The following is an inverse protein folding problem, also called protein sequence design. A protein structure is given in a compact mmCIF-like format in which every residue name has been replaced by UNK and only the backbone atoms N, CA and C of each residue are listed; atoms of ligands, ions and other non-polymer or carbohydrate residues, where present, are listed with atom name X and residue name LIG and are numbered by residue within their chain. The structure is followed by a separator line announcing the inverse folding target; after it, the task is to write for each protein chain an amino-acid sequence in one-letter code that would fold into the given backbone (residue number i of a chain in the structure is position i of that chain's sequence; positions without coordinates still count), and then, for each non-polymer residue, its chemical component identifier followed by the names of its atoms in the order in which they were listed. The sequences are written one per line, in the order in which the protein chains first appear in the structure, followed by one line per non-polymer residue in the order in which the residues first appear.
data_IF_395852571392
#
_entry.id   IF_395852571392
#
_cell.length_a   1.000
_cell.length_b   1.000
_cell.length_c   1.000
_cell.angle_alpha   90.00
_cell.angle_beta   90.00
_cell.angle_gamma   90.00
#
_symmetry.space_group_name_H-M   'P 1'
#
loop_
_entity.id
_entity.type
_entity.pdbx_description
1 polymer ?
#
# COMPACT_ATOMS: atom_id res chain seq x y z
N UNK A 1 34.31 17.51 35.33
CA UNK A 1 33.35 15.86 35.28
C UNK A 1 32.17 16.54 35.18
N UNK A 2 31.45 16.39 34.34
CA UNK A 2 30.11 15.94 33.83
C UNK A 2 29.48 16.20 32.16
N UNK A 3 30.27 14.67 31.97
CA UNK A 3 29.46 14.03 30.52
C UNK A 3 28.66 13.03 30.82
N UNK A 4 28.19 12.85 31.95
CA UNK A 4 27.06 12.31 32.11
C UNK A 4 25.69 11.91 31.73
N UNK A 5 24.87 13.28 31.66
CA UNK A 5 23.92 14.00 31.23
C UNK A 5 23.54 13.68 29.51
N UNK A 6 24.65 13.80 28.82
CA UNK A 6 24.34 13.51 27.28
C UNK A 6 23.98 12.20 26.77
N UNK A 7 23.93 11.12 27.42
CA UNK A 7 24.09 9.81 26.82
C UNK A 7 22.77 9.19 27.37
N UNK A 8 21.50 9.51 27.90
CA UNK A 8 20.28 9.16 27.79
C UNK A 8 19.30 9.52 27.38
N UNK A 9 19.64 10.54 26.39
CA UNK A 9 18.35 11.00 25.57
C UNK A 9 18.56 10.01 24.22
N UNK A 10 19.90 9.35 23.75
CA UNK A 10 19.42 8.85 22.22
C UNK A 10 19.93 7.28 22.25
N UNK A 11 18.52 6.71 23.11
CA UNK A 11 18.52 5.82 23.22
C UNK A 11 16.97 5.88 22.96
N UNK A 12 16.08 6.47 22.36
CA UNK A 12 14.81 6.62 22.85
C UNK A 12 14.32 7.65 21.61
N UNK A 13 14.76 7.71 20.59
CA UNK A 13 14.42 8.79 19.45
C UNK A 13 15.09 8.11 17.91
N UNK A 14 15.49 6.89 17.58
CA UNK A 14 15.81 6.68 16.44
C UNK A 14 15.51 5.10 16.23
N UNK A 15 14.20 5.12 16.81
CA UNK A 15 13.43 3.38 16.22
C UNK A 15 11.97 3.74 15.61
N UNK A 16 11.67 4.90 14.82
CA UNK A 16 10.86 5.72 14.91
C UNK A 16 10.40 5.43 13.04
N UNK A 17 11.71 5.12 12.22
CA UNK A 17 11.58 4.43 10.99
C UNK A 17 12.42 3.92 10.33
N UNK A 18 11.61 2.32 10.82
CA UNK A 18 11.99 1.23 10.60
C UNK A 18 10.84 1.06 8.78
N UNK A 19 11.13 0.74 8.09
CA UNK A 19 10.92 0.90 6.60
C UNK A 19 9.04 0.24 7.05
N UNK A 20 8.90 -1.07 8.06
CA UNK A 20 7.50 -1.16 8.35
C UNK A 20 7.06 0.02 8.88
N UNK A 21 7.33 0.79 9.33
CA UNK A 21 6.79 1.66 9.90
C UNK A 21 5.72 2.80 9.15
N UNK A 22 7.01 3.37 7.72
CA UNK A 22 6.86 3.71 6.58
C UNK A 22 5.85 3.15 5.91
N UNK A 23 5.84 2.03 5.38
CA UNK A 23 5.00 1.20 4.94
C UNK A 23 3.52 1.24 5.24
N UNK A 24 3.33 1.04 7.13
CA UNK A 24 2.15 1.25 7.80
C UNK A 24 1.57 2.34 7.38
N UNK A 25 2.08 3.73 7.19
CA UNK A 25 1.84 5.01 6.78
C UNK A 25 1.49 5.06 5.67
N UNK A 26 1.64 4.57 4.56
CA UNK A 26 1.46 4.61 2.98
C UNK A 26 0.38 4.23 2.89
N UNK A 27 -0.10 2.74 3.73
CA UNK A 27 -1.39 2.35 3.60
C UNK A 27 -2.19 2.94 3.99
N UNK A 28 -2.07 3.44 5.19
CA UNK A 28 -3.60 4.63 5.97
C UNK A 28 -3.68 5.52 4.57
N UNK A 29 -2.55 6.29 4.59
CA UNK A 29 -2.86 7.37 3.26
C UNK A 29 -3.40 6.83 2.21
N UNK A 30 -3.32 5.63 2.00
CA UNK A 30 -3.36 5.35 0.26
C UNK A 30 -4.70 4.52 0.42
N UNK A 31 -5.71 4.44 1.20
CA UNK A 31 -6.59 3.73 1.77
C UNK A 31 -7.74 5.33 1.90
N UNK A 32 -7.10 6.12 2.48
CA UNK A 32 -8.22 7.21 3.00
C UNK A 32 -7.99 7.92 1.74
N UNK A 33 -7.20 8.31 1.21
CA UNK A 33 -7.43 8.84 -0.18
C UNK A 33 -8.39 8.44 -1.23
N UNK A 34 -8.49 7.11 -1.81
CA UNK A 34 -9.53 7.22 -2.94
C UNK A 34 -10.65 6.97 -1.84
N UNK A 35 -11.03 6.41 -0.51
CA UNK A 35 -12.73 6.01 0.04
C UNK A 35 -12.86 7.76 0.19
N UNK A 36 -12.27 8.79 0.07
CA UNK A 36 -12.72 10.24 0.36
C UNK A 36 -13.22 10.66 -0.86
N UNK A 37 -12.62 10.23 -1.93
CA UNK A 37 -13.10 10.31 -3.15
C UNK A 37 -14.09 9.66 -3.92
N UNK A 38 -14.20 8.57 -3.16
CA UNK A 38 -15.64 7.81 -3.26
C UNK A 38 -16.65 8.22 -2.48
N UNK A 39 -16.49 8.34 -1.20
CA UNK A 39 -17.43 9.06 -0.01
C UNK A 39 -18.11 10.63 -1.06
N UNK A 40 -18.01 11.10 -1.21
CA UNK A 40 -17.85 12.57 -1.97
C UNK A 40 -18.70 12.33 -2.97
N UNK A 41 -18.62 11.44 -4.07
CA UNK A 41 -18.64 10.95 -5.38
C UNK A 41 -20.52 10.04 -5.13
N UNK A 42 -20.35 9.71 -3.99
CA UNK A 42 -21.74 9.06 -3.60
C UNK A 42 -22.75 10.07 -2.88
N UNK A 43 -22.17 10.83 -2.27
CA UNK A 43 -22.74 12.45 -1.46
C UNK A 43 -23.75 12.66 -2.77
N UNK A 44 -22.66 13.21 -3.72
CA UNK A 44 -23.09 14.25 -4.52
C UNK A 44 -24.34 13.27 -6.22
N UNK A 45 -24.01 11.99 -5.96
CA UNK A 45 -24.77 11.46 -6.92
C UNK A 45 -24.92 10.19 -6.78
N UNK A 46 -25.44 9.46 -5.20
CA UNK A 46 -26.14 8.63 -5.21
C UNK A 46 -25.41 7.18 -5.53
N UNK A 47 -25.76 6.56 -4.91
CA UNK A 47 -25.22 5.17 -4.94
C UNK A 47 -25.14 4.38 -6.76
N UNK A 48 -24.21 4.83 -7.63
CA UNK A 48 -24.10 4.54 -8.81
C UNK A 48 -22.54 4.44 -9.33
N UNK A 49 -22.44 3.37 -9.35
CA UNK A 49 -20.96 2.53 -9.89
C UNK A 49 -20.64 2.95 -11.44
N UNK A 50 -21.71 2.54 -12.41
CA UNK A 50 -22.13 2.72 -13.65
C UNK A 50 -21.34 4.69 -13.74
N UNK A 51 -22.53 5.58 -12.82
CA UNK A 51 -21.63 6.96 -13.12
C UNK A 51 -20.20 7.20 -12.95
N UNK A 52 -19.85 6.49 -11.81
CA UNK A 52 -19.10 6.86 -11.27
C UNK A 52 -17.65 6.55 -12.53
N UNK A 53 -17.39 5.12 -12.83
CA UNK A 53 -17.10 4.97 -14.38
C UNK A 53 -17.08 5.87 -15.30
N UNK A 54 -18.18 5.82 -15.70
CA UNK A 54 -18.63 7.32 -16.65
C UNK A 54 -17.78 8.26 -16.89
N UNK A 55 -18.32 9.12 -15.40
CA UNK A 55 -17.57 10.20 -14.60
C UNK A 55 -15.86 10.28 -15.31
N UNK A 56 -15.23 8.98 -14.94
CA UNK A 56 -13.50 8.72 -14.48
C UNK A 56 -13.09 8.62 -15.85
N UNK A 57 -13.65 8.33 -16.84
CA UNK A 57 -13.34 7.94 -17.89
C UNK A 57 -14.04 9.29 -18.88
N UNK A 58 -15.07 10.34 -18.63
CA UNK A 58 -15.12 11.36 -19.03
C UNK A 58 -14.24 12.40 -19.34
N UNK A 59 -13.31 12.57 -18.28
CA UNK A 59 -12.22 13.40 -18.68
C UNK A 59 -10.65 12.55 -18.86
N UNK A 60 -9.63 13.27 -19.34
CA UNK A 60 -8.96 12.65 -20.31
C UNK A 60 -7.40 12.39 -19.55
N UNK A 61 -7.53 13.21 -18.48
CA UNK A 61 -6.75 13.49 -17.22
C UNK A 61 -7.12 12.23 -16.12
N UNK A 62 -8.36 11.97 -15.78
CA UNK A 62 -8.65 11.19 -15.08
C UNK A 62 -8.51 9.66 -15.43
N UNK A 63 -8.84 9.55 -16.96
CA UNK A 63 -8.53 8.39 -17.41
C UNK A 63 -7.10 7.98 -17.47
N UNK A 64 -6.50 8.83 -17.82
CA UNK A 64 -5.04 8.66 -17.99
C UNK A 64 -4.71 7.67 -16.34
N UNK A 65 -4.91 8.41 -14.85
CA UNK A 65 -4.75 8.14 -13.82
C UNK A 65 -5.21 6.55 -13.48
N UNK A 66 -6.75 6.66 -13.67
CA UNK A 66 -7.37 5.33 -13.57
C UNK A 66 -6.79 4.10 -14.45
N UNK A 67 -6.42 4.36 -15.95
CA UNK A 67 -5.08 3.74 -16.31
C UNK A 67 -3.80 3.27 -15.88
N UNK A 68 -3.58 4.06 -15.63
CA UNK A 68 -1.78 3.89 -15.01
C UNK A 68 -1.92 3.16 -13.70
N UNK A 69 -3.11 3.44 -12.90
CA UNK A 69 -3.22 2.77 -11.63
C UNK A 69 -4.01 1.13 -11.90
N UNK A 70 -4.61 0.92 -13.15
CA UNK A 70 -5.22 -0.44 -13.89
C UNK A 70 -3.40 -1.37 -13.91
N UNK A 71 -2.77 -0.47 -14.70
CA UNK A 71 -1.46 -0.99 -14.84
C UNK A 71 -0.66 -1.05 -14.48
N UNK A 72 -0.10 -0.12 -12.94
CA UNK A 72 0.30 -0.71 -12.21
C UNK A 72 0.15 -1.83 -10.91
N UNK A 73 -1.10 -1.47 -10.98
CA UNK A 73 -2.14 -3.16 -10.60
C UNK A 73 -1.35 -4.53 -11.40
N UNK A 74 -1.82 -5.05 -12.55
CA UNK A 74 -1.24 -5.81 -13.26
C UNK A 74 0.30 -6.04 -12.94
N UNK A 75 1.05 -4.56 -13.52
CA UNK A 75 2.31 -5.00 -12.82
C UNK A 75 2.43 -5.11 -11.12
N UNK A 76 2.25 -5.09 -10.58
CA UNK A 76 2.40 -5.32 -9.12
C UNK A 76 2.01 -7.19 -8.85
N UNK A 77 0.97 -7.55 -9.38
CA UNK A 77 0.51 -8.91 -9.08
C UNK A 77 1.46 -10.01 -9.82
N UNK A 78 2.03 -9.50 -11.37
CA UNK A 78 3.03 -9.82 -11.80
C UNK A 78 4.43 -9.82 -10.91
N UNK A 79 4.93 -9.31 -10.05
CA UNK A 79 6.04 -8.88 -9.60
C UNK A 79 5.07 -9.54 -8.49
N UNK A 80 4.42 -9.37 -7.27
CA UNK A 80 4.35 -10.55 -6.20
C UNK A 80 4.22 -11.75 -6.55
N UNK A 81 3.76 -12.40 -7.98
CA UNK A 81 3.76 -13.58 -8.25
C UNK A 81 5.25 -13.97 -8.27
N UNK A 82 6.14 -13.44 -8.69
CA UNK A 82 7.38 -13.95 -9.06
C UNK A 82 7.91 -13.59 -7.70
N UNK A 83 8.14 -13.04 -6.98
CA UNK A 83 8.71 -12.38 -5.87
C UNK A 83 7.96 -13.69 -4.33
N UNK A 84 6.28 -14.14 -4.48
CA UNK A 84 6.64 -15.00 -3.56
C UNK A 84 6.79 -16.45 -4.21
N UNK A 85 7.33 -16.70 -5.14
CA UNK A 85 8.10 -17.92 -6.11
C UNK A 85 9.27 -18.04 -5.36
N UNK A 86 9.95 -16.61 -5.32
CA UNK A 86 11.48 -16.88 -5.08
C UNK A 86 11.40 -17.05 -3.56
N UNK A 87 10.91 -16.59 -2.99
CA UNK A 87 10.67 -16.30 -0.97
C UNK A 87 10.43 -17.66 -0.64
N UNK A 88 9.91 -18.92 -1.41
CA UNK A 88 9.14 -19.81 -1.44
C UNK A 88 7.90 -20.02 -0.19
N UNK A 89 6.93 -18.64 -0.53
CA UNK A 89 5.91 -18.26 0.36
C UNK A 89 4.60 -18.96 -0.36
N UNK A 90 3.78 -19.64 0.34
CA UNK A 90 2.44 -19.99 0.08
C UNK A 90 1.74 -19.24 -1.22
N UNK A 91 1.43 -19.55 -2.18
CA UNK A 91 0.21 -18.98 -3.17
C UNK A 91 -0.89 -18.36 -2.43
N UNK A 92 -1.36 -18.86 -1.67
CA UNK A 92 -2.46 -18.74 -0.50
C UNK A 92 -2.10 -16.78 -0.03
N UNK A 93 -1.03 -16.82 0.04
CA UNK A 93 -1.09 -15.24 0.73
C UNK A 93 -1.07 -14.05 -0.89
N UNK A 94 -0.70 -14.68 -2.27
CA UNK A 94 -1.14 -13.85 -3.27
C UNK A 94 -2.89 -13.33 -3.23
N UNK A 95 -3.47 -14.13 -2.81
CA UNK A 95 -4.98 -13.57 -2.31
C UNK A 95 -5.31 -12.47 -1.51
N UNK A 96 -4.22 -12.62 -0.55
CA UNK A 96 -4.48 -11.29 0.08
C UNK A 96 -4.03 -9.67 -0.09
N UNK A 97 -3.39 -9.92 -1.76
CA UNK A 97 -2.52 -8.58 -2.32
C UNK A 97 -3.43 -8.91 -3.36
N UNK A 98 -4.23 -9.66 -4.04
CA UNK A 98 -5.14 -9.94 -4.94
C UNK A 98 -6.46 -8.48 -4.47
N UNK A 99 -6.75 -9.06 -3.07
CA UNK A 99 -7.88 -8.57 -2.43
C UNK A 99 -7.64 -7.27 -1.81
N UNK A 100 -6.52 -7.23 -1.23
CA UNK A 100 -5.91 -5.43 -0.76
C UNK A 100 -5.57 -4.78 -2.63
N UNK A 101 -5.85 -5.38 -3.18
CA UNK A 101 -4.91 -4.68 -4.48
C UNK A 101 -6.70 -3.69 -5.51
N UNK A 102 -7.74 -4.88 -5.42
CA UNK A 102 -9.06 -4.68 -5.49
C UNK A 102 -9.87 -3.83 -4.36
N UNK A 103 -10.06 -4.36 -3.16
CA UNK A 103 -10.90 -3.68 -2.07
C UNK A 103 -10.44 -2.43 -1.04
N UNK A 104 -8.98 -2.22 -1.50
CA UNK A 104 -8.56 -0.79 -1.22
C UNK A 104 -7.99 -0.33 -1.65
N UNK A 105 -7.16 -0.85 -2.32
CA UNK A 105 -6.37 -0.36 -4.11
C UNK A 105 -5.00 -0.32 -4.04
N UNK A 106 -4.27 -0.49 -5.02
CA UNK A 106 -2.76 -0.39 -5.32
C UNK A 106 -1.88 0.41 -4.05
N UNK A 107 -2.48 1.62 -3.71
CA UNK A 107 -1.53 2.07 -2.43
C UNK A 107 -1.01 1.51 -1.56
N UNK A 108 -2.55 0.50 -0.98
CA UNK A 108 -2.12 0.14 -0.30
C UNK A 108 -1.37 -1.34 0.45
N UNK A 109 -2.07 -1.74 -0.85
CA UNK A 109 -1.53 -3.35 -0.97
C UNK A 109 0.06 -3.52 -1.47
N UNK A 110 0.75 -2.52 -2.00
CA UNK A 110 1.74 -2.47 -2.71
C UNK A 110 3.09 -2.02 -1.04
N UNK A 111 3.06 -1.20 -0.14
CA UNK A 111 3.68 -1.36 1.36
C UNK A 111 3.26 -2.50 2.42
N UNK A 112 2.03 -3.15 2.20
CA UNK A 112 1.37 -4.37 2.81
C UNK A 112 2.45 -5.47 2.62
N UNK A 113 2.51 -5.83 0.91
CA UNK A 113 3.30 -6.72 0.56
C UNK A 113 4.89 -6.78 0.85
N UNK A 114 5.62 -5.27 0.98
CA UNK A 114 7.01 -5.18 1.00
C UNK A 114 7.29 -5.34 2.56
N UNK A 115 6.31 -5.03 3.61
CA UNK A 115 6.55 -5.40 4.99
C UNK A 115 6.45 -6.91 5.23
N UNK A 116 5.59 -7.71 4.62
CA UNK A 116 5.90 -8.94 4.60
C UNK A 116 7.25 -9.49 4.09
N UNK A 117 7.59 -9.31 2.67
CA UNK A 117 8.52 -9.18 2.20
C UNK A 117 10.11 -9.12 3.39
N UNK A 118 9.93 -8.40 3.99
CA UNK A 118 11.33 -7.91 4.71
C UNK A 118 11.10 -8.49 6.05
N UNK A 119 10.07 -9.16 6.39
CA UNK A 119 9.75 -10.01 8.07
C UNK A 119 10.31 -11.11 7.12
N UNK A 120 10.56 -11.74 6.22
CA UNK A 120 10.99 -13.42 5.50
C UNK A 120 12.29 -13.23 5.56
N UNK A 121 12.43 -11.65 4.49
CA UNK A 121 13.94 -11.72 4.74
C UNK A 121 14.68 -11.79 6.25
N UNK A 122 14.33 -10.81 7.02
CA UNK A 122 14.78 -11.07 8.31
C UNK A 122 15.03 -12.61 9.02
N UNK A 123 13.76 -13.44 8.73
CA UNK A 123 13.99 -14.78 8.85
C UNK A 123 15.20 -15.73 8.59
N UNK A 124 15.67 -15.32 7.27
CA UNK A 124 16.69 -16.01 6.20
C UNK A 124 17.85 -15.89 7.08
N UNK A 125 18.31 -14.48 7.76
CA UNK A 125 19.42 -14.16 7.78
C UNK A 125 19.95 -14.29 9.46
N UNK A 126 19.12 -14.88 10.51
CA UNK A 126 19.31 -15.28 11.59
C UNK A 126 19.10 -16.97 11.55
#
# INVERSE_FOLDING_TARGET
MSNTTYQNQTSASSKLFSAKSLYLLLVIIGSIAPWSLILEFFIQNGFSIELLIQKEFDNYAAAAFGTDLLISALVFLCFSFVELKRLGLSRSRLLIYIAATFGVGLSCSLPLFLYFREGVLESKNS
#
